data_IF_518187264826
#
_entry.id   IF_518187264826
#
_cell.length_a   1.000
_cell.length_b   1.000
_cell.length_c   1.000
_cell.angle_alpha   90.00
_cell.angle_beta   90.00
_cell.angle_gamma   90.00
#
_symmetry.space_group_name_H-M   'P 1'
#
loop_
_entity.id
_entity.type
_entity.pdbx_description
1 polymer ?
#
# COMPACT_ATOMS: atom_id res chain seq x y z
N UNK A 1 -15.56 13.94 21.19
CA UNK A 1 -15.07 13.04 20.37
C UNK A 1 -13.88 13.05 19.95
N UNK A 2 -12.58 13.22 20.15
CA UNK A 2 -11.25 13.36 19.70
C UNK A 2 -11.16 12.75 18.53
N UNK A 3 -10.76 13.56 17.45
CA UNK A 3 -10.49 12.45 16.00
C UNK A 3 -9.85 11.26 16.28
N UNK A 4 -10.33 10.36 15.43
CA UNK A 4 -9.54 9.11 15.26
C UNK A 4 -8.12 9.56 14.45
N UNK A 5 -6.97 8.85 15.40
CA UNK A 5 -5.41 8.76 15.15
C UNK A 5 -5.22 8.65 13.75
N UNK A 6 -4.76 9.82 12.87
CA UNK A 6 -4.24 9.64 11.37
C UNK A 6 -3.32 8.33 11.19
N UNK A 7 -3.61 7.31 10.40
CA UNK A 7 -2.53 7.02 9.69
C UNK A 7 -0.86 7.18 10.27
N UNK A 8 -0.64 8.13 9.55
CA UNK A 8 0.61 9.09 9.37
C UNK A 8 0.85 8.79 11.28
N UNK A 9 0.36 9.64 12.16
CA UNK A 9 0.32 9.41 13.35
C UNK A 9 1.10 8.13 14.00
N UNK A 10 -0.21 7.63 13.81
CA UNK A 10 -0.01 5.58 14.59
C UNK A 10 1.73 5.58 13.81
N UNK A 11 1.96 5.42 12.26
CA UNK A 11 3.09 5.21 12.01
C UNK A 11 4.31 6.20 12.31
N UNK A 12 4.26 6.76 12.65
CA UNK A 12 5.43 8.28 12.71
C UNK A 12 5.25 7.39 14.53
N UNK A 13 4.57 7.19 15.33
CA UNK A 13 4.90 6.57 16.69
C UNK A 13 5.01 5.44 17.13
N UNK A 14 5.41 4.74 15.94
CA UNK A 14 6.42 3.20 15.68
C UNK A 14 7.53 4.23 15.50
N UNK A 15 8.24 4.89 14.76
CA UNK A 15 9.16 5.14 14.29
C UNK A 15 9.70 5.25 12.85
N UNK A 16 8.35 5.11 12.37
CA UNK A 16 8.18 5.21 10.72
C UNK A 16 8.49 6.33 10.27
N UNK A 17 9.78 6.63 9.00
CA UNK A 17 9.75 7.89 8.76
C UNK A 17 8.35 7.97 7.65
N UNK A 18 7.58 9.13 7.60
CA UNK A 18 6.55 8.95 6.82
C UNK A 18 6.30 10.59 6.05
N UNK A 19 7.59 11.10 5.44
CA UNK A 19 7.66 11.56 4.85
C UNK A 19 7.56 11.87 3.92
N UNK A 20 8.00 10.19 3.12
CA UNK A 20 7.35 10.07 1.61
C UNK A 20 5.88 9.42 1.90
N UNK A 21 4.98 9.60 2.23
CA UNK A 21 3.15 9.86 2.62
C UNK A 21 2.90 10.66 1.69
N UNK A 22 2.16 10.16 0.42
CA UNK A 22 1.39 11.09 -0.42
C UNK A 22 0.23 11.42 0.33
N UNK A 23 -0.15 12.38 0.32
CA UNK A 23 -1.71 12.93 0.18
C UNK A 23 -2.72 13.20 -0.69
N UNK A 24 -3.72 12.85 -1.51
CA UNK A 24 -4.27 13.27 -2.37
C UNK A 24 -5.72 13.90 -1.71
N UNK A 25 -5.53 15.30 -2.55
CA UNK A 25 -6.84 16.97 -2.17
C UNK A 25 -7.88 15.57 -2.75
N UNK A 26 -9.53 16.10 -1.41
CA UNK A 26 -10.60 15.53 -2.17
C UNK A 26 -10.58 13.52 -2.41
N UNK A 27 -9.46 12.91 -1.79
CA UNK A 27 -9.63 11.74 -1.89
C UNK A 27 -9.71 11.12 -0.33
N UNK A 28 -10.38 10.18 -0.21
CA UNK A 28 -10.90 9.51 1.26
C UNK A 28 -9.44 8.42 1.05
N UNK A 29 -8.68 8.17 2.19
CA UNK A 29 -7.60 7.04 2.32
C UNK A 29 -8.67 5.47 2.59
N UNK A 30 -7.66 4.57 1.63
CA UNK A 30 -8.63 3.28 1.28
C UNK A 30 -8.76 2.66 2.46
N UNK A 31 -10.17 2.00 2.99
CA UNK A 31 -10.54 1.15 3.82
C UNK A 31 -10.99 -0.50 3.57
N UNK A 32 -10.51 -1.66 4.45
CA UNK A 32 -10.11 -2.56 5.18
C UNK A 32 -11.00 -3.25 6.13
N UNK A 33 -12.27 -3.46 6.02
CA UNK A 33 -13.10 -4.08 7.14
C UNK A 33 -12.58 -5.61 7.17
N UNK A 34 -11.76 -6.18 8.28
CA UNK A 34 -11.73 -7.45 8.55
C UNK A 34 -12.75 -7.87 9.37
N UNK A 35 -13.36 -8.93 9.46
CA UNK A 35 -14.27 -9.59 10.23
C UNK A 35 -13.91 -10.97 9.96
N UNK A 36 -13.76 -11.09 11.38
CA UNK A 36 -13.07 -12.54 12.07
C UNK A 36 -14.55 -13.69 12.57
N UNK A 37 -14.46 -14.44 11.66
CA UNK A 37 -15.95 -15.52 12.46
C UNK A 37 -15.30 -16.35 13.51
N UNK A 38 -15.95 -15.97 14.86
CA UNK A 38 -15.34 -16.55 16.18
C UNK A 38 -15.71 -17.97 16.26
N UNK A 39 -16.69 -18.41 15.59
CA UNK A 39 -17.04 -19.80 15.24
C UNK A 39 -15.91 -20.42 14.42
N UNK A 40 -15.37 -19.72 13.71
CA UNK A 40 -14.87 -20.87 12.57
C UNK A 40 -13.38 -20.44 12.32
N UNK A 41 -12.72 -19.04 13.16
CA UNK A 41 -11.87 -18.23 12.79
C UNK A 41 -11.39 -17.94 11.38
N UNK A 42 -12.37 -18.32 10.29
CA UNK A 42 -12.59 -17.31 8.93
C UNK A 42 -12.23 -15.96 8.97
N UNK A 43 -11.79 -15.48 8.27
CA UNK A 43 -11.46 -13.93 7.75
C UNK A 43 -12.12 -13.24 6.84
N UNK A 44 -13.08 -12.65 6.58
CA UNK A 44 -13.46 -11.74 5.61
C UNK A 44 -13.78 -10.51 5.44
N UNK A 45 -13.08 -10.51 4.22
CA UNK A 45 -12.38 -8.62 3.89
C UNK A 45 -13.51 -7.88 3.18
N UNK A 46 -13.47 -6.53 3.66
CA UNK A 46 -14.76 -5.95 2.81
C UNK A 46 -13.88 -4.62 2.57
N UNK A 47 -13.26 -4.14 1.27
CA UNK A 47 -12.64 -3.32 0.87
C UNK A 47 -13.45 -2.27 0.48
N UNK A 48 -12.92 -1.05 0.64
CA UNK A 48 -13.55 0.04 0.08
C UNK A 48 -12.42 1.09 -0.68
N UNK A 49 -11.82 1.19 -1.70
CA UNK A 49 -11.03 2.03 -2.35
C UNK A 49 -11.07 3.42 -2.07
N UNK A 50 -9.87 3.57 -2.13
CA UNK A 50 -9.64 5.64 -1.99
C UNK A 50 -8.60 6.06 -2.76
N UNK A 51 -7.43 6.46 -2.20
CA UNK A 51 -6.74 7.55 -2.36
C UNK A 51 -5.70 6.70 -3.83
N UNK A 52 -5.48 5.38 -3.37
CA UNK A 52 -4.66 3.96 -3.53
C UNK A 52 -5.32 3.80 -4.93
N UNK A 53 -6.76 3.95 -5.47
CA UNK A 53 -7.39 3.97 -6.65
C UNK A 53 -6.97 4.86 -7.99
N UNK A 54 -5.84 5.78 -7.34
CA UNK A 54 -5.23 7.24 -8.41
C UNK A 54 -3.68 6.69 -8.25
N UNK A 55 -3.17 5.83 -7.82
CA UNK A 55 -1.75 5.59 -7.74
C UNK A 55 -1.18 5.34 -9.39
N UNK A 56 0.13 5.90 -9.20
CA UNK A 56 1.02 5.45 -10.61
C UNK A 56 2.55 4.88 -10.23
N UNK A 57 3.28 4.87 -11.00
CA UNK A 57 4.11 3.89 -10.91
C UNK A 57 5.45 4.84 -10.33
N UNK A 58 5.49 5.92 -11.06
CA UNK A 58 6.12 7.25 -10.16
C UNK A 58 6.46 7.23 -8.66
N UNK A 59 5.30 7.29 -8.54
CA UNK A 59 5.02 7.74 -6.98
C UNK A 59 5.50 6.45 -5.86
N UNK A 60 5.63 5.20 -6.52
CA UNK A 60 6.35 3.73 -5.23
C UNK A 60 7.99 4.57 -5.46
N UNK A 61 8.51 5.40 -5.33
CA UNK A 61 9.95 5.63 -5.31
C UNK A 61 10.23 7.04 -4.55
N UNK A 62 10.64 7.05 -3.60
CA UNK A 62 10.58 8.55 -2.84
C UNK A 62 11.69 9.32 -3.24
N UNK A 63 12.42 10.39 -3.85
CA UNK A 63 12.91 11.04 -4.52
C UNK A 63 14.52 11.12 -3.77
N UNK A 64 14.91 10.48 -2.92
CA UNK A 64 15.99 10.60 -2.12
C UNK A 64 16.23 8.85 -1.46
N UNK A 65 15.29 8.13 -1.45
CA UNK A 65 15.71 6.48 -1.30
C UNK A 65 17.10 6.01 -1.01
N UNK A 66 17.60 6.02 0.10
CA UNK A 66 18.74 4.73 0.70
C UNK A 66 18.49 3.53 0.70
N UNK A 67 16.94 3.56 0.79
CA UNK A 67 16.82 1.67 1.11
C UNK A 67 17.63 0.72 0.29
N UNK A 68 17.43 -0.40 1.09
CA UNK A 68 18.41 -1.61 0.31
C UNK A 68 17.49 -2.59 -0.57
N UNK A 69 16.49 -2.72 0.58
CA UNK A 69 15.09 -3.60 0.48
C UNK A 69 13.96 -2.83 -0.46
N UNK A 70 13.15 -3.46 -1.36
CA UNK A 70 12.15 -2.47 -1.78
C UNK A 70 11.06 -3.32 -1.80
N UNK A 71 9.90 -2.94 -0.54
CA UNK A 71 8.69 -4.09 0.02
C UNK A 71 7.69 -3.21 -1.03
N UNK A 72 6.96 -4.21 -1.75
CA UNK A 72 5.76 -3.91 -2.27
C UNK A 72 4.35 -5.00 -1.81
N UNK A 73 3.82 -4.09 -0.74
CA UNK A 73 2.27 -5.04 -0.21
C UNK A 73 1.30 -5.20 -1.27
N UNK A 74 0.38 -6.50 -1.25
CA UNK A 74 -0.49 -6.54 -2.11
C UNK A 74 -0.87 -6.05 -3.44
N UNK A 75 -0.29 -6.17 -4.10
CA UNK A 75 -0.38 -5.99 -6.05
C UNK A 75 -2.00 -6.16 -6.30
N UNK A 76 -2.74 -5.42 -7.04
CA UNK A 76 -4.03 -5.64 -6.99
C UNK A 76 -5.23 -4.83 -6.80
N UNK A 77 -4.86 -4.07 -5.78
CA UNK A 77 -5.32 -2.72 -4.78
C UNK A 77 -5.66 -1.54 -5.20
N UNK A 78 -5.27 -1.47 -6.46
CA UNK A 78 -5.00 -0.13 -7.34
C UNK A 78 -5.37 -0.34 -8.78
N UNK A 79 -6.73 0.04 -8.45
CA UNK A 79 -7.62 -0.09 -10.51
C UNK A 79 -6.57 0.88 -11.36
N UNK A 80 -5.99 1.91 -10.84
CA UNK A 80 -5.22 2.76 -12.15
C UNK A 80 -4.09 1.81 -12.19
N UNK A 81 -3.73 1.44 -11.23
CA UNK A 81 -2.31 0.26 -11.31
C UNK A 81 -2.23 -0.90 -11.97
N UNK A 82 -3.63 -1.44 -11.86
CA UNK A 82 -3.81 -2.77 -12.91
C UNK A 82 -4.57 -2.14 -14.22
N UNK A 83 -5.41 -0.93 -14.43
CA UNK A 83 -5.55 -1.01 -16.14
C UNK A 83 -4.47 -0.28 -16.67
N UNK A 84 -3.56 -0.38 -16.18
CA UNK A 84 -2.01 -0.16 -16.80
C UNK A 84 -0.86 -1.14 -16.59
N UNK A 85 -0.06 -1.13 -17.52
CA UNK A 85 1.51 -1.80 -16.52
C UNK A 85 2.01 -1.25 -15.44
N UNK A 86 1.59 -0.69 -14.83
CA UNK A 86 1.86 0.02 -13.30
C UNK A 86 2.88 -0.85 -12.63
N UNK A 87 1.75 -1.77 -12.43
CA UNK A 87 2.75 -2.84 -11.17
C UNK A 87 3.78 -3.30 -11.52
N UNK A 88 3.86 -3.89 -12.86
CA UNK A 88 5.30 -4.18 -13.53
C UNK A 88 6.15 -3.10 -14.08
N UNK A 89 5.84 -2.04 -14.58
CA UNK A 89 6.97 -0.58 -14.44
C UNK A 89 7.51 -0.87 -12.65
N UNK A 90 6.90 -0.78 -11.74
CA UNK A 90 7.39 -0.68 -10.47
C UNK A 90 8.59 -1.64 -10.28
N UNK A 91 7.94 -2.81 -10.35
CA UNK A 91 9.20 -4.06 -10.37
C UNK A 91 10.62 -3.46 -11.26
N UNK A 92 10.28 -3.38 -12.61
CA UNK A 92 11.45 -2.91 -13.70
C UNK A 92 12.33 -1.79 -13.12
N UNK A 93 11.15 -0.63 -12.27
CA UNK A 93 11.85 -0.04 -11.79
C UNK A 93 13.37 0.19 -10.51
N UNK A 94 12.56 -0.78 -9.83
CA UNK A 94 13.25 -1.57 -8.60
C UNK A 94 14.50 -2.33 -8.85
N UNK A 95 14.55 -3.18 -10.32
CA UNK A 95 15.40 -3.76 -10.51
C UNK A 95 16.57 -2.94 -10.97
N UNK A 96 16.49 -1.53 -11.84
CA UNK A 96 17.02 -0.78 -11.95
C UNK A 96 18.12 -0.07 -11.09
N UNK A 97 17.38 -0.04 -10.42
CA UNK A 97 17.60 1.14 -8.86
C UNK A 97 18.52 -0.05 -8.12
N UNK A 98 18.70 -1.82 -8.42
CA UNK A 98 19.13 -2.59 -7.67
C UNK A 98 19.24 -2.71 -6.16
N UNK A 99 17.90 -2.64 -6.13
CA UNK A 99 17.11 -2.52 -4.95
C UNK A 99 16.99 -4.35 -4.67
N UNK A 100 17.11 -5.29 -3.58
CA UNK A 100 16.99 -6.14 -3.56
C UNK A 100 14.97 -6.17 -2.95
N UNK A 101 14.71 -7.37 -4.01
CA UNK A 101 13.52 -7.55 -3.86
C UNK A 101 12.81 -8.61 -2.64
N UNK A 102 12.16 -7.96 -2.15
CA UNK A 102 11.38 -8.60 -0.91
C UNK A 102 9.77 -9.06 -1.41
N UNK A 103 9.17 -9.93 -1.95
CA UNK A 103 7.69 -10.65 -2.58
C UNK A 103 7.45 -10.51 -0.90
N UNK A 104 6.12 -10.14 -0.71
CA UNK A 104 5.02 -10.65 0.23
C UNK A 104 3.79 -10.23 -0.70
N UNK A 105 3.99 -11.53 -1.76
CA UNK A 105 2.14 -11.85 -2.42
C UNK A 105 1.82 -12.83 -0.88
N UNK A 106 0.41 -12.64 -0.47
CA UNK A 106 -0.71 -13.02 0.37
C UNK A 106 -1.53 -13.51 -0.82
N UNK A 107 -1.58 -14.26 -1.66
CA UNK A 107 -2.47 -14.51 -2.34
C UNK A 107 -3.87 -15.12 -1.81
N UNK A 108 -4.75 -14.61 -1.33
CA UNK A 108 -5.79 -15.59 -0.82
C UNK A 108 -6.61 -15.78 -2.13
N UNK A 109 -6.63 -17.14 -2.46
CA UNK A 109 -7.40 -17.54 -3.38
C UNK A 109 -8.97 -17.49 -2.42
N UNK A 110 -9.97 -17.15 -3.73
CA UNK A 110 -11.47 -16.94 -3.19
C UNK A 110 -11.74 -18.71 -3.11
#
# INVERSE_FOLDING_TARGET
>A
MTPPPTFIRIASGFGLDTSGVIRVPGQTTDVTHVMTSLATGRRTFFFRPGANSTMTAEQMFPPHDRGKIFYLGSPGISTSMDASDGWRAVFRNARARRLQDGHGVVSGAA
#
